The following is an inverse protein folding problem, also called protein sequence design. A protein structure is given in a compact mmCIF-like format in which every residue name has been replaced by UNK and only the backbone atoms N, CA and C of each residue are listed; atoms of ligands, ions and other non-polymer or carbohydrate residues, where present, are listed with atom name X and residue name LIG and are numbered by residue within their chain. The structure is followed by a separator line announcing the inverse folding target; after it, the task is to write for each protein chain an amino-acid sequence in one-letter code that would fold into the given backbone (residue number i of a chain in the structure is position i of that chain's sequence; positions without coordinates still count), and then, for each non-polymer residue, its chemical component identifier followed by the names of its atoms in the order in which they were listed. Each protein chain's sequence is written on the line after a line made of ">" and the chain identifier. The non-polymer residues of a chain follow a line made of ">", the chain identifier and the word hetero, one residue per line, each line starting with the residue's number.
data_IF_961759861211
#
_entry.id   IF_961759861211
#
_cell.length_a   1.000
_cell.length_b   1.000
_cell.length_c   1.000
_cell.angle_alpha   90.00
_cell.angle_beta   90.00
_cell.angle_gamma   90.00
#
_symmetry.space_group_name_H-M   'P 1'
#
loop_
_entity.id
_entity.type
_entity.pdbx_description
1 polymer ?
#
# COMPACT_ATOMS: atom_id res chain seq x y z
N UNK A 1 -37.31 8.63 16.61
CA UNK A 1 -35.54 8.18 16.14
C UNK A 1 -34.81 9.66 16.45
N UNK A 2 -34.46 10.31 17.08
CA UNK A 2 -34.12 11.41 17.73
C UNK A 2 -33.81 12.09 19.41
N UNK A 3 -34.16 10.85 19.68
CA UNK A 3 -33.73 10.81 21.29
C UNK A 3 -32.99 9.66 22.07
N UNK A 4 -31.83 10.12 21.25
CA UNK A 4 -30.73 9.10 21.84
C UNK A 4 -29.59 10.01 21.85
N UNK A 5 -29.64 11.39 22.03
CA UNK A 5 -28.69 13.02 22.16
C UNK A 5 -28.81 13.75 23.26
N UNK A 6 -30.50 13.80 23.73
CA UNK A 6 -30.79 14.95 24.63
C UNK A 6 -30.34 16.47 24.73
N UNK A 7 -30.46 16.64 23.59
CA UNK A 7 -30.65 18.37 23.46
C UNK A 7 -31.46 18.73 22.33
N UNK A 8 -32.46 19.65 23.25
CA UNK A 8 -33.77 19.78 22.55
C UNK A 8 -34.22 20.97 21.36
N UNK A 9 -33.20 21.68 21.24
CA UNK A 9 -33.12 23.02 20.03
C UNK A 9 -31.68 23.78 19.56
N UNK A 10 -31.52 24.02 18.88
CA UNK A 10 -30.08 25.12 18.10
C UNK A 10 -30.21 26.30 19.40
N UNK A 11 -30.56 26.85 20.26
CA UNK A 11 -30.51 27.91 21.10
C UNK A 11 -29.77 27.02 22.79
N UNK A 12 -29.92 25.88 22.87
CA UNK A 12 -28.97 25.11 23.67
C UNK A 12 -27.68 25.31 23.12
N UNK A 13 -27.65 25.10 22.04
CA UNK A 13 -26.21 25.42 21.38
C UNK A 13 -25.35 26.64 20.85
N UNK A 14 -26.34 27.68 20.89
CA UNK A 14 -25.95 28.77 21.54
C UNK A 14 -25.45 29.91 22.94
N UNK A 15 -26.09 28.78 23.19
CA UNK A 15 -26.18 29.24 24.79
C UNK A 15 -24.87 28.62 25.39
N UNK A 16 -24.65 27.59 25.31
CA UNK A 16 -23.24 26.49 24.99
C UNK A 16 -21.85 27.31 24.66
N UNK A 17 -22.20 27.96 23.82
CA UNK A 17 -21.23 29.07 22.83
C UNK A 17 -21.17 30.06 23.76
N UNK A 18 -22.08 30.96 23.89
CA UNK A 18 -21.66 32.17 25.18
C UNK A 18 -21.01 31.83 26.23
N UNK A 19 -21.53 30.07 26.51
CA UNK A 19 -20.60 29.97 28.14
C UNK A 19 -19.07 29.73 27.79
N UNK A 20 -19.24 29.12 26.79
CA UNK A 20 -17.29 28.66 26.19
C UNK A 20 -16.71 30.03 25.92
N UNK A 21 -17.13 31.18 25.91
CA UNK A 21 -16.43 32.33 25.59
C UNK A 21 -16.03 32.88 26.67
N UNK A 22 -17.11 32.24 28.05
CA UNK A 22 -16.95 33.45 28.87
C UNK A 22 -16.01 32.21 29.95
N UNK A 23 -15.97 31.35 29.77
CA UNK A 23 -14.94 29.91 30.18
C UNK A 23 -13.32 30.74 29.81
N UNK A 24 -13.52 30.74 28.57
CA UNK A 24 -11.93 31.52 27.21
C UNK A 24 -11.43 32.65 28.23
N UNK A 25 -12.60 33.53 28.52
CA UNK A 25 -11.78 34.83 29.35
C UNK A 25 -11.00 34.59 30.90
N UNK A 26 -12.15 33.34 31.58
CA UNK A 26 -11.62 33.10 33.36
C UNK A 26 -10.26 32.33 33.07
N UNK A 27 -10.21 31.45 32.26
CA UNK A 27 -8.97 30.76 31.81
C UNK A 27 -7.85 31.94 31.98
N UNK A 28 -7.55 32.54 30.79
CA UNK A 28 -6.46 33.29 30.53
C UNK A 28 -6.42 34.78 31.85
N UNK A 29 -7.23 34.73 32.92
CA UNK A 29 -7.00 35.36 33.73
C UNK A 29 -6.49 34.49 34.92
N UNK A 30 -6.89 33.07 35.15
CA UNK A 30 -5.78 32.61 35.76
C UNK A 30 -4.20 32.53 35.45
N UNK A 31 -4.29 32.26 33.95
CA UNK A 31 -2.67 32.12 33.21
C UNK A 31 -2.04 33.10 33.48
N UNK A 32 -2.40 34.55 33.59
CA UNK A 32 -1.52 35.83 34.06
C UNK A 32 -1.25 35.58 35.32
N UNK A 33 -2.50 35.01 36.30
CA UNK A 33 -1.76 34.70 37.76
C UNK A 33 -0.74 33.22 38.31
N UNK A 34 -0.70 32.68 37.19
CA UNK A 34 0.45 31.35 37.65
C UNK A 34 1.16 31.56 36.58
N UNK A 35 1.54 32.47 35.96
CA UNK A 35 2.99 33.12 35.58
C UNK A 35 3.74 33.95 36.74
N UNK A 36 3.28 34.14 37.70
CA UNK A 36 3.67 34.97 38.55
C UNK A 36 3.94 34.03 39.77
N UNK A 37 3.74 32.43 39.56
CA UNK A 37 4.19 32.12 40.91
C UNK A 37 5.25 30.92 40.48
N UNK A 38 5.71 30.19 39.56
CA UNK A 38 6.20 29.38 39.24
C UNK A 38 7.54 29.78 39.31
N UNK A 39 8.30 30.22 40.07
CA UNK A 39 9.65 29.83 40.30
C UNK A 39 10.27 28.72 40.85
N UNK A 40 10.96 28.12 39.90
CA UNK A 40 11.43 26.97 39.55
C UNK A 40 11.42 25.37 40.75
N UNK A 41 10.62 24.28 39.73
CA UNK A 41 11.41 23.13 40.40
C UNK A 41 11.49 21.95 39.34
N UNK A 42 12.31 21.21 38.53
CA UNK A 42 12.96 21.11 37.80
C UNK A 42 13.05 19.78 36.86
N UNK A 43 13.20 19.95 35.43
CA UNK A 43 13.14 18.45 34.34
C UNK A 43 13.87 17.62 34.42
N UNK A 44 14.69 17.33 35.66
CA UNK A 44 16.04 16.46 35.89
C UNK A 44 14.97 15.21 36.24
N UNK A 45 13.91 15.02 37.10
CA UNK A 45 12.97 13.72 36.61
C UNK A 45 12.33 13.24 36.01
N UNK A 46 12.09 14.17 34.70
CA UNK A 46 11.57 13.48 33.28
C UNK A 46 12.86 12.86 32.25
N UNK A 47 14.09 13.04 32.86
CA UNK A 47 14.95 12.22 31.83
C UNK A 47 15.22 10.83 32.45
N UNK A 48 15.09 10.54 33.44
CA UNK A 48 15.43 8.83 33.81
C UNK A 48 14.27 8.47 33.25
N UNK A 49 13.13 8.51 33.11
CA UNK A 49 11.72 8.03 32.55
C UNK A 49 12.03 7.46 31.35
N UNK A 50 12.90 8.70 30.58
CA UNK A 50 13.12 8.36 28.95
C UNK A 50 14.18 7.16 28.62
N UNK A 51 15.30 7.01 29.56
CA UNK A 51 16.06 6.28 29.60
C UNK A 51 15.44 4.53 29.31
N UNK A 52 14.90 4.19 30.61
CA UNK A 52 14.20 3.06 30.88
C UNK A 52 13.31 2.62 29.65
N UNK A 53 12.26 3.54 29.43
CA UNK A 53 11.56 3.32 28.00
C UNK A 53 12.21 2.72 26.71
N UNK A 54 13.35 3.56 26.15
CA UNK A 54 14.37 3.08 25.27
C UNK A 54 14.73 2.16 24.93
N UNK A 55 15.51 1.07 26.37
CA UNK A 55 15.73 -0.26 26.91
C UNK A 55 14.74 -1.18 26.31
N UNK A 56 13.41 -0.95 26.27
CA UNK A 56 12.26 -1.82 26.42
C UNK A 56 11.80 -2.23 24.75
N UNK A 57 12.01 -0.88 24.13
CA UNK A 57 11.80 -0.54 22.87
C UNK A 57 12.47 -1.53 21.98
N UNK A 58 13.95 -1.78 22.27
CA UNK A 58 15.05 -2.53 21.60
C UNK A 58 14.74 -3.94 21.70
N UNK A 59 14.33 -4.57 23.17
CA UNK A 59 14.15 -5.69 23.06
C UNK A 59 12.87 -6.57 22.35
N UNK A 60 12.10 -4.86 21.75
CA UNK A 60 10.45 -5.73 21.32
C UNK A 60 10.93 -5.96 19.90
N UNK A 61 11.93 -4.82 19.44
CA UNK A 61 12.39 -5.19 17.93
C UNK A 61 12.80 -6.41 17.57
N UNK A 62 13.60 -7.20 18.69
CA UNK A 62 13.77 -8.07 18.94
C UNK A 62 12.87 -9.63 18.10
N UNK A 63 11.92 -9.28 19.21
CA UNK A 63 10.90 -10.30 19.04
C UNK A 63 10.21 -10.51 17.51
N UNK A 64 10.22 -8.48 17.05
CA UNK A 64 9.05 -8.65 15.55
C UNK A 64 9.88 -9.69 14.30
N UNK A 65 10.91 -9.84 14.31
CA UNK A 65 12.07 -10.07 13.62
C UNK A 65 11.88 -11.80 13.69
N UNK A 66 10.86 -12.65 14.34
CA UNK A 66 11.12 -13.67 14.47
C UNK A 66 9.26 -14.63 14.22
N UNK A 67 8.97 -13.50 13.90
CA UNK A 67 7.08 -13.59 13.13
C UNK A 67 6.98 -13.73 11.48
N UNK A 68 8.41 -14.12 11.08
CA UNK A 68 8.47 -14.21 9.46
C UNK A 68 8.20 -15.42 9.04
N UNK A 69 7.04 -16.20 9.02
CA UNK A 69 6.80 -17.46 8.69
C UNK A 69 5.50 -17.54 8.59
N UNK A 70 4.64 -16.95 6.90
CA UNK A 70 3.89 -18.23 6.61
C UNK A 70 2.57 -16.69 5.69
N UNK A 71 2.50 -16.43 4.39
CA UNK A 71 1.68 -16.89 3.51
C UNK A 71 0.58 -15.66 3.27
N UNK A 72 0.18 -15.06 2.34
CA UNK A 72 -0.37 -13.76 0.98
C UNK A 72 -1.41 -13.31 1.63
N UNK A 73 -1.61 -11.71 1.84
CA UNK A 73 -2.80 -11.40 1.77
C UNK A 73 -2.46 -10.25 0.46
N UNK A 74 -3.84 -9.95 -0.44
CA UNK A 74 -3.99 -8.90 -1.30
C UNK A 74 -3.72 -7.36 -1.26
N UNK A 75 -3.35 -6.99 -2.64
CA UNK A 75 -2.80 -5.52 -2.23
C UNK A 75 -4.09 -4.48 -1.78
N UNK A 76 -5.59 -4.99 -1.99
CA UNK A 76 -6.50 -4.39 -0.99
C UNK A 76 -6.12 -4.12 0.51
N UNK A 77 -5.36 -5.29 1.08
CA UNK A 77 -5.37 -5.47 2.47
C UNK A 77 -4.50 -4.47 3.24
N UNK A 78 -3.02 -4.59 2.76
CA UNK A 78 -2.21 -3.46 2.39
C UNK A 78 -1.93 -1.85 2.77
N UNK A 79 -3.13 -1.62 1.74
CA UNK A 79 -3.55 0.13 1.53
C UNK A 79 -4.54 0.30 2.98
N UNK A 80 -5.65 -0.84 2.84
CA UNK A 80 -6.49 -0.99 4.38
C UNK A 80 -5.66 -0.91 5.59
N UNK A 81 -4.81 -1.55 5.62
CA UNK A 81 -3.79 -0.86 7.09
C UNK A 81 -3.12 -0.16 7.35
N UNK A 82 -2.65 0.23 6.06
CA UNK A 82 -2.22 2.10 6.21
C UNK A 82 -3.12 2.56 6.66
N UNK A 83 -4.28 2.92 5.92
CA UNK A 83 -4.98 3.92 6.34
C UNK A 83 -5.67 3.66 7.94
N UNK A 84 -6.11 2.22 8.60
CA UNK A 84 -6.14 1.75 9.89
C UNK A 84 -4.79 2.44 10.81
N UNK A 85 -3.66 2.30 10.48
CA UNK A 85 -2.08 2.84 11.26
C UNK A 85 -2.81 4.02 11.45
N UNK A 86 -2.76 4.71 10.35
CA UNK A 86 -3.10 6.44 10.75
C UNK A 86 -4.01 6.72 11.19
N UNK A 87 -5.37 6.17 11.30
CA UNK A 87 -6.60 6.53 12.13
C UNK A 87 -5.71 6.21 13.53
N UNK A 88 -5.25 4.98 14.05
CA UNK A 88 -5.42 4.79 15.33
C UNK A 88 -4.11 5.68 15.62
N UNK A 89 -3.15 6.58 14.91
CA UNK A 89 -2.33 6.87 15.29
C UNK A 89 -2.50 8.66 16.06
N UNK A 90 -3.69 9.07 14.77
CA UNK A 90 -4.56 10.21 14.72
C UNK A 90 -5.16 10.14 16.14
N UNK A 91 -5.99 8.86 16.70
CA UNK A 91 -6.72 8.83 18.13
C UNK A 91 -5.70 8.95 18.97
N UNK A 92 -4.63 8.22 19.19
CA UNK A 92 -3.74 8.08 20.08
C UNK A 92 -3.22 9.74 20.57
N UNK A 93 -2.62 10.55 19.31
CA UNK A 93 -2.32 11.82 19.70
C UNK A 93 -3.05 12.68 20.02
N UNK A 94 -4.77 12.43 19.76
CA UNK A 94 -6.36 12.99 20.59
C UNK A 94 -6.06 12.82 22.02
N UNK A 95 -6.43 11.40 22.17
CA UNK A 95 -6.42 10.96 23.51
C UNK A 95 -5.63 11.27 24.70
N UNK A 96 -3.58 11.53 24.20
CA UNK A 96 -2.68 12.23 24.73
C UNK A 96 -2.98 13.61 25.02
N UNK A 97 -3.36 14.37 24.05
CA UNK A 97 -3.97 15.90 24.22
C UNK A 97 -4.22 15.96 25.16
N UNK A 98 -5.68 15.41 25.35
CA UNK A 98 -7.11 15.55 26.71
C UNK A 98 -6.41 15.00 28.20
N UNK A 99 -5.22 13.80 27.81
CA UNK A 99 -4.36 13.30 29.30
C UNK A 99 -3.72 14.58 30.00
N UNK A 100 -3.04 15.03 28.98
CA UNK A 100 -2.08 16.37 29.22
C UNK A 100 -3.03 17.31 29.79
N UNK A 101 -3.79 18.18 29.39
CA UNK A 101 -5.29 19.03 29.76
C UNK A 101 -5.63 18.42 31.18
N UNK A 102 -6.25 17.40 31.28
CA UNK A 102 -7.09 16.77 32.51
C UNK A 102 -5.37 16.59 33.68
N UNK A 103 -4.89 16.47 33.34
CA UNK A 103 -3.30 16.21 34.42
C UNK A 103 -2.83 17.84 34.39
N UNK A 104 -2.85 18.64 33.62
CA UNK A 104 -2.44 20.26 34.18
C UNK A 104 -3.97 20.60 34.90
N UNK A 105 -5.14 20.62 34.87
CA UNK A 105 -6.30 20.88 35.82
C UNK A 105 -6.15 20.24 37.23
N UNK A 106 -5.94 19.18 37.42
CA UNK A 106 -5.68 17.90 38.61
C UNK A 106 -4.44 19.19 39.30
N UNK A 107 -3.25 19.45 38.85
CA UNK A 107 -1.92 19.83 39.36
C UNK A 107 -2.36 21.54 39.72
N UNK A 108 -2.96 22.45 39.61
CA UNK A 108 -3.24 23.66 39.28
C UNK A 108 -4.36 24.30 40.37
N UNK A 109 -5.40 23.41 40.65
CA UNK A 109 -6.81 24.00 41.35
C UNK A 109 -6.65 23.68 42.52
N UNK A 110 -7.61 24.77 43.58
CA UNK A 110 -7.77 23.91 44.79
C UNK A 110 -9.15 23.62 45.08
N UNK A 111 -9.58 22.89 43.88
CA UNK A 111 -11.01 22.28 44.21
C UNK A 111 -11.54 21.21 45.11
N UNK A 112 -12.83 20.77 45.06
CA UNK A 112 -13.12 20.15 46.31
C UNK A 112 -12.53 18.86 46.16
N UNK A 113 -12.76 17.68 47.32
CA UNK A 113 -12.56 16.36 46.92
C UNK A 113 -13.23 15.19 45.95
N UNK A 114 -14.21 16.21 45.88
CA UNK A 114 -15.52 15.44 45.00
C UNK A 114 -14.78 15.73 43.63
N UNK A 115 -14.31 16.57 42.58
CA UNK A 115 -13.78 17.12 41.54
C UNK A 115 -12.52 16.73 41.46
N UNK A 116 -11.77 16.34 42.17
CA UNK A 116 -10.66 15.71 42.37
C UNK A 116 -10.69 14.32 41.87
N UNK A 117 -11.43 13.63 42.51
CA UNK A 117 -11.74 12.58 42.30
C UNK A 117 -12.36 11.90 41.06
N UNK A 118 -13.33 12.90 40.92
CA UNK A 118 -14.33 12.84 39.29
C UNK A 118 -12.96 12.80 37.92
N UNK A 119 -11.84 13.66 38.16
CA UNK A 119 -10.75 13.97 37.14
C UNK A 119 -9.94 13.08 37.24
N UNK A 120 -9.44 12.67 38.41
CA UNK A 120 -8.71 11.25 38.22
C UNK A 120 -9.24 10.19 37.72
N UNK A 121 -10.60 9.66 37.87
CA UNK A 121 -11.23 8.91 36.82
C UNK A 121 -11.51 9.15 35.83
N UNK A 122 -11.35 10.36 35.62
CA UNK A 122 -11.37 10.42 33.56
C UNK A 122 -9.70 10.50 33.60
N UNK A 123 -8.92 10.79 34.29
CA UNK A 123 -7.48 10.88 33.39
C UNK A 123 -7.42 9.49 33.44
N UNK A 124 -7.83 8.05 34.76
CA UNK A 124 -7.78 7.07 34.69
C UNK A 124 -8.28 5.88 32.98
N UNK A 125 -9.59 7.07 32.81
CA UNK A 125 -9.98 6.14 32.04
C UNK A 125 -9.58 6.36 30.34
N UNK A 126 -9.00 7.64 30.44
CA UNK A 126 -7.92 8.12 29.45
C UNK A 126 -6.87 7.95 28.99
N UNK A 127 -6.15 7.16 29.89
CA UNK A 127 -4.87 6.33 29.96
C UNK A 127 -5.12 4.77 29.37
N UNK A 128 -6.13 4.28 29.62
CA UNK A 128 -6.34 2.76 29.27
C UNK A 128 -6.92 2.95 27.92
N UNK A 129 -7.64 4.22 27.26
CA UNK A 129 -8.00 4.06 26.21
C UNK A 129 -6.25 4.47 25.07
N UNK A 130 -5.67 5.16 25.81
CA UNK A 130 -4.48 5.48 25.05
C UNK A 130 -3.71 4.35 24.80
N UNK A 131 -3.53 3.57 26.10
CA UNK A 131 -3.01 2.47 26.29
C UNK A 131 -3.57 1.17 24.99
N UNK A 132 -4.85 0.98 24.84
CA UNK A 132 -5.17 0.82 23.78
C UNK A 132 -5.14 1.08 22.36
N UNK A 133 -5.02 1.94 22.10
CA UNK A 133 -4.56 2.76 20.37
C UNK A 133 -3.42 2.81 20.48
N UNK A 134 -2.29 2.52 21.62
CA UNK A 134 -1.05 2.23 21.22
C UNK A 134 -0.47 0.64 20.42
N UNK A 135 -1.61 0.06 21.36
CA UNK A 135 -1.42 -1.50 21.35
C UNK A 135 -2.02 -1.87 19.72
N UNK A 136 -2.75 -1.11 19.46
CA UNK A 136 -3.71 -1.16 18.08
C UNK A 136 -2.22 -0.76 17.21
N UNK A 137 -1.87 0.26 17.05
CA UNK A 137 -0.91 1.62 16.66
C UNK A 137 0.16 0.65 16.03
N UNK A 138 0.38 -0.33 17.02
CA UNK A 138 1.88 -1.07 17.02
C UNK A 138 1.11 -2.57 15.73
N UNK A 139 0.51 -3.34 16.25
CA UNK A 139 0.05 -4.36 15.32
C UNK A 139 -0.38 -4.41 13.94
N UNK A 140 -1.00 -2.93 13.56
CA UNK A 140 -1.34 -2.40 12.43
C UNK A 140 0.01 -2.20 11.46
N UNK A 141 1.18 -1.36 12.21
CA UNK A 141 2.67 -1.07 12.03
C UNK A 141 3.20 -2.42 11.35
N UNK A 142 3.14 -3.35 12.21
CA UNK A 142 3.65 -4.70 11.94
C UNK A 142 3.04 -5.66 10.98
N UNK A 143 2.04 -5.48 10.74
CA UNK A 143 0.82 -5.85 10.07
C UNK A 143 1.19 -5.34 8.62
N UNK A 144 1.35 -4.03 8.72
CA UNK A 144 1.93 -3.24 7.01
C UNK A 144 3.16 -3.35 6.43
N UNK A 145 4.04 -3.79 7.81
CA UNK A 145 5.22 -4.00 7.47
C UNK A 145 5.84 -5.03 6.70
N UNK A 146 4.69 -6.32 7.11
CA UNK A 146 4.75 -7.75 6.88
C UNK A 146 4.05 -7.80 5.25
N UNK A 147 3.20 -7.13 5.41
CA UNK A 147 2.33 -7.10 3.71
C UNK A 147 2.90 -6.50 2.79
N UNK A 148 3.85 -5.24 2.96
CA UNK A 148 4.66 -4.45 2.29
C UNK A 148 6.05 -5.06 1.67
N UNK A 149 6.48 -6.25 2.45
CA UNK A 149 7.61 -7.17 1.95
C UNK A 149 7.28 -7.89 1.22
N UNK A 150 5.78 -8.69 1.38
CA UNK A 150 5.61 -9.67 1.12
C UNK A 150 5.09 -9.60 -0.33
N UNK A 151 4.71 -8.09 -0.71
CA UNK A 151 4.26 -7.54 -2.19
C UNK A 151 5.41 -7.42 -3.05
N UNK A 152 6.42 -6.47 -2.21
CA UNK A 152 8.11 -6.53 -3.08
C UNK A 152 8.48 -7.95 -3.66
N UNK A 153 8.56 -9.11 -2.67
CA UNK A 153 8.90 -10.21 -3.22
C UNK A 153 8.21 -10.70 -4.27
N UNK A 154 6.68 -10.87 -4.41
CA UNK A 154 6.09 -11.41 -5.14
C UNK A 154 6.22 -10.33 -6.47
N UNK A 155 6.12 -9.40 -6.37
CA UNK A 155 6.43 -8.59 -7.81
C UNK A 155 7.76 -8.94 -8.20
N UNK A 156 9.00 -9.07 -7.33
CA UNK A 156 10.56 -9.41 -8.09
C UNK A 156 9.64 -10.98 -9.07
N UNK A 157 9.40 -11.53 -8.08
CA UNK A 157 9.54 -13.30 -8.63
C UNK A 157 8.19 -12.94 -10.25
N UNK A 158 6.92 -12.22 -10.20
CA UNK A 158 6.22 -12.35 -11.09
C UNK A 158 7.25 -11.83 -11.84
N UNK A 159 8.36 -10.45 -11.97
CA UNK A 159 9.24 -9.75 -12.88
C UNK A 159 9.98 -11.00 -13.51
N UNK A 160 10.83 -11.67 -12.81
CA UNK A 160 11.42 -12.79 -13.32
C UNK A 160 11.05 -13.74 -14.14
N UNK A 161 9.43 -14.45 -13.88
CA UNK A 161 8.74 -15.31 -14.52
C UNK A 161 8.34 -14.17 -16.00
N UNK A 162 8.00 -12.89 -16.03
CA UNK A 162 7.73 -12.24 -17.13
C UNK A 162 9.10 -12.29 -18.44
N UNK A 163 10.77 -11.45 -16.95
CA UNK A 163 11.75 -11.35 -18.01
C UNK A 163 11.91 -12.72 -18.77
N UNK A 164 11.47 -13.94 -18.25
CA UNK A 164 12.27 -15.56 -19.01
C UNK A 164 11.20 -15.67 -20.35
N UNK A 165 10.07 -15.20 -19.84
CA UNK A 165 9.23 -15.76 -21.27
C UNK A 165 9.17 -14.98 -22.34
N UNK A 166 9.54 -13.69 -22.20
CA UNK A 166 9.46 -12.72 -23.35
C UNK A 166 10.82 -12.89 -24.00
N UNK A 167 12.10 -13.28 -22.59
CA UNK A 167 13.22 -13.64 -23.49
C UNK A 167 13.34 -14.39 -24.53
N UNK A 168 12.04 -15.63 -23.82
CA UNK A 168 12.47 -16.69 -24.95
C UNK A 168 11.84 -16.42 -26.19
N UNK A 169 10.31 -16.04 -26.09
CA UNK A 169 9.58 -15.68 -27.29
C UNK A 169 10.54 -14.49 -28.10
N UNK A 170 10.58 -13.49 -27.40
CA UNK A 170 11.42 -12.26 -28.69
C UNK A 170 12.75 -12.93 -29.12
N UNK A 171 13.41 -13.70 -28.28
CA UNK A 171 14.33 -14.11 -29.18
C UNK A 171 13.76 -15.08 -30.30
N UNK A 172 13.05 -15.78 -30.44
CA UNK A 172 11.94 -16.50 -31.66
C UNK A 172 12.04 -15.92 -32.45
N UNK A 173 10.91 -14.86 -31.98
CA UNK A 173 10.12 -13.94 -33.41
C UNK A 173 11.24 -12.48 -34.01
N UNK A 174 12.59 -12.42 -33.17
CA UNK A 174 13.58 -11.46 -33.57
C UNK A 174 14.77 -11.99 -34.28
N UNK A 175 14.78 -13.03 -34.55
CA UNK A 175 15.79 -14.10 -34.91
C UNK A 175 17.09 -13.64 -33.76
N UNK A 176 16.37 -13.64 -32.40
CA UNK A 176 17.83 -13.68 -31.75
C UNK A 176 18.16 -12.36 -31.53
N UNK A 177 17.79 -11.10 -31.93
CA UNK A 177 18.15 -9.58 -31.79
C UNK A 177 18.07 -8.75 -30.49
N UNK A 178 16.43 -9.57 -30.09
CA UNK A 178 16.52 -9.40 -28.49
C UNK A 178 16.22 -10.18 -27.84
N UNK A 179 17.66 -10.99 -26.95
CA UNK A 179 17.48 -11.51 -26.18
C UNK A 179 18.00 -11.11 -24.29
N UNK A 180 17.96 -10.03 -24.06
CA UNK A 180 18.55 -9.45 -22.87
C UNK A 180 16.98 -8.18 -22.53
N UNK A 181 16.52 -8.71 -21.76
CA UNK A 181 15.67 -8.20 -21.28
C UNK A 181 15.21 -8.29 -19.93
N UNK A 182 15.30 -7.09 -19.22
CA UNK A 182 14.37 -6.31 -18.03
C UNK A 182 13.33 -5.60 -17.79
N UNK A 183 12.87 -5.89 -16.73
CA UNK A 183 11.85 -5.45 -16.35
C UNK A 183 11.81 -4.53 -14.89
N UNK A 184 12.22 -3.14 -15.35
CA UNK A 184 11.95 -2.42 -13.82
C UNK A 184 11.23 -2.59 -12.83
N UNK A 185 11.74 -2.16 -11.42
CA UNK A 185 10.59 -2.16 -10.10
C UNK A 185 9.59 -1.39 -10.75
N UNK A 186 9.00 -0.11 -11.64
CA UNK A 186 8.54 0.70 -12.32
C UNK A 186 7.38 -0.11 -13.04
N UNK A 187 8.04 -1.49 -13.63
CA UNK A 187 7.07 -2.04 -14.30
C UNK A 187 7.66 -1.63 -15.93
N UNK A 188 8.75 -1.05 -15.71
CA UNK A 188 9.18 -0.45 -17.13
C UNK A 188 9.80 -1.74 -17.61
N UNK A 189 9.60 -1.82 -19.21
CA UNK A 189 10.05 -3.12 -20.44
C UNK A 189 11.57 -2.19 -20.82
N UNK A 190 12.69 -2.63 -20.53
CA UNK A 190 14.17 -2.03 -21.33
C UNK A 190 14.61 -3.41 -22.01
N UNK A 191 15.08 -3.31 -23.12
CA UNK A 191 15.80 -4.38 -23.88
C UNK A 191 17.16 -4.01 -24.14
N UNK A 192 18.03 -4.59 -24.57
CA UNK A 192 19.63 -4.41 -25.16
C UNK A 192 19.50 -4.35 -26.44
N UNK A 193 19.44 -3.14 -27.01
CA UNK A 193 19.86 -3.13 -28.29
C UNK A 193 21.16 -3.32 -29.42
N UNK A 194 21.59 -4.22 -30.16
CA UNK A 194 22.69 -4.72 -30.22
C UNK A 194 23.31 -3.48 -31.26
N UNK A 195 22.37 -2.89 -31.93
CA UNK A 195 22.57 -1.73 -33.31
C UNK A 195 22.99 -0.29 -32.49
N UNK A 196 22.46 -0.17 -31.21
CA UNK A 196 23.04 1.09 -30.59
C UNK A 196 24.17 0.70 -29.08
N UNK A 197 24.03 -0.48 -28.75
CA UNK A 197 25.42 -1.61 -27.40
C UNK A 197 24.93 -0.41 -26.18
N UNK A 198 23.70 -0.68 -26.16
CA UNK A 198 22.89 -0.32 -24.86
C UNK A 198 21.69 -0.53 -24.16
N UNK A 199 21.45 -0.45 -23.42
CA UNK A 199 19.92 -0.50 -23.08
C UNK A 199 18.75 0.20 -23.47
N UNK A 200 17.90 0.20 -24.20
CA UNK A 200 17.02 1.06 -24.34
C UNK A 200 14.85 0.53 -23.97
N UNK A 201 14.53 1.48 -24.21
CA UNK A 201 12.82 1.63 -23.98
C UNK A 201 12.83 1.02 -25.26
N UNK A 202 11.86 -0.07 -25.58
CA UNK A 202 11.34 0.26 -27.13
C UNK A 202 10.48 0.99 -27.32
N UNK A 203 9.86 1.79 -26.56
CA UNK A 203 8.69 2.84 -27.14
C UNK A 203 9.82 4.20 -27.46
N UNK A 204 9.11 4.31 -28.76
CA UNK A 204 9.65 5.37 -29.75
C UNK A 204 10.88 4.94 -29.88
N UNK A 205 11.54 4.34 -29.69
CA UNK A 205 13.04 3.89 -30.20
C UNK A 205 13.21 2.80 -31.06
N UNK A 206 11.91 1.71 -31.17
CA UNK A 206 12.14 0.73 -31.85
C UNK A 206 10.69 0.73 -33.18
N UNK A 207 10.89 0.37 -34.07
CA UNK A 207 10.20 0.55 -35.33
C UNK A 207 8.31 -0.08 -34.86
N UNK A 208 7.45 0.72 -35.24
CA UNK A 208 5.73 0.27 -34.54
C UNK A 208 5.69 -1.47 -34.86
N UNK A 209 6.11 -2.32 -36.06
CA UNK A 209 5.95 -3.66 -36.03
C UNK A 209 6.86 -4.02 -34.85
N UNK A 210 7.68 -3.84 -34.09
CA UNK A 210 8.70 -4.33 -33.48
C UNK A 210 8.47 -3.79 -31.96
N UNK A 211 7.47 -3.02 -31.72
CA UNK A 211 6.80 -2.60 -30.77
C UNK A 211 5.54 -3.66 -30.22
N UNK A 212 4.72 -3.93 -31.72
CA UNK A 212 3.78 -4.43 -31.31
C UNK A 212 4.12 -6.34 -31.12
N UNK A 213 5.12 -6.22 -31.70
CA UNK A 213 5.70 -7.88 -31.22
C UNK A 213 6.20 -8.16 -29.74
N UNK A 214 6.50 -6.87 -28.70
CA UNK A 214 6.87 -6.89 -27.91
C UNK A 214 5.40 -6.49 -26.97
N UNK A 215 4.62 -6.33 -27.03
CA UNK A 215 3.49 -6.25 -26.35
C UNK A 215 2.67 -7.25 -26.44
N UNK A 216 2.35 -8.28 -27.62
CA UNK A 216 2.01 -9.39 -28.10
C UNK A 216 2.92 -10.53 -27.09
N UNK A 217 4.18 -10.22 -27.11
CA UNK A 217 4.90 -11.59 -25.94
C UNK A 217 4.54 -11.05 -24.80
N UNK A 218 4.28 -9.97 -24.11
CA UNK A 218 4.61 -9.66 -22.63
C UNK A 218 3.21 -10.24 -22.90
N UNK A 219 2.09 -9.74 -23.45
CA UNK A 219 0.66 -10.44 -23.08
C UNK A 219 0.61 -11.94 -22.99
N UNK A 220 1.43 -12.73 -23.83
CA UNK A 220 1.28 -14.20 -23.66
C UNK A 220 2.48 -14.31 -22.63
N UNK A 221 3.43 -13.64 -22.08
CA UNK A 221 3.78 -14.00 -20.69
C UNK A 221 3.06 -13.61 -19.72
N UNK A 222 2.61 -12.69 -19.67
CA UNK A 222 1.40 -12.54 -18.95
C UNK A 222 0.07 -13.53 -18.60
N UNK A 223 -0.07 -14.28 -19.62
CA UNK A 223 -1.41 -15.64 -19.83
C UNK A 223 -0.44 -16.80 -18.60
N UNK A 224 0.72 -17.00 -18.83
CA UNK A 224 1.66 -18.07 -18.31
C UNK A 224 1.45 -17.91 -16.80
N UNK A 225 1.67 -16.20 -15.96
CA UNK A 225 2.07 -15.68 -15.16
C UNK A 225 0.54 -15.98 -14.39
N UNK A 226 -0.28 -15.42 -14.86
CA UNK A 226 -1.76 -15.46 -14.59
C UNK A 226 -2.11 -16.77 -14.45
N UNK A 227 -2.03 -17.56 -14.93
CA UNK A 227 -2.57 -19.03 -15.47
C UNK A 227 -1.54 -20.04 -15.23
N UNK A 228 -1.36 -20.66 -14.37
CA UNK A 228 -0.36 -21.71 -14.61
C UNK A 228 -1.09 -22.93 -14.31
N UNK A 229 -2.17 -23.00 -13.76
CA UNK A 229 -2.85 -24.33 -13.60
C UNK A 229 -4.47 -23.76 -14.62
N UNK A 230 -4.45 -22.98 -14.86
CA UNK A 230 -5.82 -22.78 -15.70
C UNK A 230 -5.70 -22.95 -17.07
N UNK A 231 -7.01 -23.07 -17.93
CA UNK A 231 -6.75 -22.93 -19.63
C UNK A 231 -7.50 -22.23 -19.82
N UNK A 232 -7.46 -20.83 -19.59
CA UNK A 232 -8.48 -19.96 -20.10
C UNK A 232 -8.57 -19.80 -21.77
N UNK A 233 -9.98 -19.57 -22.39
CA UNK A 233 -9.87 -19.11 -23.82
C UNK A 233 -9.20 -17.59 -24.13
N UNK A 234 -8.45 -17.49 -25.08
CA UNK A 234 -7.31 -16.41 -25.33
C UNK A 234 -8.41 -16.34 -27.32
N UNK A 235 -8.76 -14.92 -27.60
CA UNK A 235 -9.53 -14.70 -28.69
C UNK A 235 -8.38 -13.60 -29.33
N UNK A 236 -7.69 -13.44 -30.08
CA UNK A 236 -7.03 -12.64 -30.99
C UNK A 236 -7.37 -11.88 -32.15
N UNK A 237 -7.57 -10.93 -32.39
CA UNK A 237 -8.42 -10.01 -32.94
C UNK A 237 -7.22 -9.60 -33.90
N UNK A 238 -7.19 -10.06 -35.11
CA UNK A 238 -6.21 -9.77 -36.40
C UNK A 238 -4.91 -9.45 -35.71
N UNK A 239 -4.02 -9.98 -35.11
CA UNK A 239 -3.27 -9.44 -33.76
C UNK A 239 -1.84 -8.98 -34.36
N UNK A 240 -1.43 -9.25 -35.82
CA UNK A 240 -0.14 -10.04 -36.46
C UNK A 240 -0.38 -9.10 -37.99
N UNK A 241 -1.26 -8.16 -38.07
CA UNK A 241 -1.21 -7.03 -39.08
C UNK A 241 0.37 -6.22 -39.43
N UNK A 242 1.10 -5.98 -38.59
CA UNK A 242 2.49 -5.24 -38.10
C UNK A 242 3.67 -6.21 -38.67
N UNK A 243 3.32 -7.88 -38.47
CA UNK A 243 4.33 -8.53 -38.90
C UNK A 243 4.71 -9.00 -39.99
N UNK A 244 5.87 -8.64 -40.69
CA UNK A 244 6.24 -9.48 -41.87
C UNK A 244 5.65 -10.84 -41.45
N UNK A 245 6.05 -11.79 -43.12
CA UNK A 245 5.69 -13.15 -43.58
C UNK A 245 6.84 -13.67 -42.35
N UNK A 246 7.73 -13.60 -42.55
CA UNK A 246 8.99 -14.20 -41.44
C UNK A 246 8.71 -14.58 -40.02
N UNK A 247 8.19 -13.37 -39.93
CA UNK A 247 7.83 -12.74 -38.15
C UNK A 247 6.74 -14.13 -37.84
N UNK A 248 5.65 -13.70 -39.08
CA UNK A 248 4.42 -14.48 -38.56
C UNK A 248 4.12 -15.71 -38.59
N UNK A 249 5.31 -16.55 -39.71
CA UNK A 249 5.56 -18.02 -39.22
C UNK A 249 6.28 -18.50 -37.79
N UNK A 250 7.05 -17.11 -37.45
CA UNK A 250 7.76 -17.41 -35.89
C UNK A 250 6.66 -17.87 -35.36
N UNK A 251 5.64 -16.53 -35.21
CA UNK A 251 4.90 -16.58 -33.93
C UNK A 251 3.65 -17.60 -34.42
N UNK A 252 3.60 -18.20 -35.45
CA UNK A 252 2.61 -19.83 -35.29
C UNK A 252 3.47 -20.91 -34.85
N UNK A 253 4.38 -20.70 -34.49
CA UNK A 253 5.33 -21.79 -33.74
C UNK A 253 4.76 -21.35 -32.13
N UNK A 254 4.80 -19.98 -31.64
CA UNK A 254 4.81 -19.48 -30.66
C UNK A 254 3.24 -20.17 -30.05
N UNK A 255 2.56 -19.88 -31.17
CA UNK A 255 0.62 -20.42 -30.78
C UNK A 255 0.85 -21.56 -30.53
N UNK A 256 0.87 -22.11 -31.33
CA UNK A 256 1.15 -23.94 -31.45
C UNK A 256 1.43 -24.55 -30.44
N UNK A 257 2.63 -23.77 -29.65
CA UNK A 257 2.64 -24.33 -27.83
C UNK A 257 1.87 -23.89 -27.37
N UNK A 258 1.88 -22.29 -27.19
CA UNK A 258 0.84 -22.14 -26.34
C UNK A 258 -0.65 -22.52 -26.32
N UNK A 259 -0.79 -23.16 -27.66
CA UNK A 259 -2.15 -23.98 -27.55
C UNK A 259 -2.39 -25.41 -26.79
N UNK A 260 -0.90 -25.81 -26.65
CA UNK A 260 -1.30 -26.76 -25.48
C UNK A 260 -2.11 -26.97 -24.52
N UNK A 261 -2.00 -24.98 -23.96
CA UNK A 261 -1.81 -24.83 -22.41
C UNK A 261 -2.71 -23.82 -22.40
N UNK A 262 -3.22 -23.38 -23.49
CA UNK A 262 -4.84 -22.39 -23.81
C UNK A 262 -5.34 -22.84 -24.80
N UNK A 263 -6.78 -22.59 -24.64
CA UNK A 263 -7.58 -22.51 -25.70
C UNK A 263 -7.49 -21.43 -26.49
N UNK A 264 -6.97 -21.45 -27.84
CA UNK A 264 -6.88 -20.05 -28.83
C UNK A 264 -7.96 -19.90 -30.15
N UNK A 265 -8.04 -19.06 -30.27
CA UNK A 265 -8.99 -18.79 -31.23
C UNK A 265 -8.74 -17.73 -31.74
N UNK A 266 -7.95 -17.49 -33.28
CA UNK A 266 -7.54 -16.27 -33.92
C UNK A 266 -8.74 -16.03 -34.89
N UNK A 267 -9.03 -14.87 -35.01
CA UNK A 267 -10.24 -14.03 -35.96
C UNK A 267 -9.28 -13.36 -36.75
N UNK A 268 -9.72 -13.74 -38.14
CA UNK A 268 -8.93 -12.47 -39.04
C UNK A 268 -9.63 -12.55 -40.41
N UNK A 269 -9.41 -11.43 -41.34
CA UNK A 269 -9.53 -11.67 -42.57
C UNK A 269 -8.98 -11.75 -43.36
N UNK A 270 -7.66 -12.87 -43.40
CA UNK A 270 -6.69 -12.75 -44.18
C UNK A 270 -6.61 -14.38 -44.24
N UNK A 271 -6.70 -14.94 -45.30
CA UNK A 271 -6.43 -16.83 -45.67
C UNK A 271 -4.81 -17.21 -44.95
N UNK A 272 -3.62 -16.23 -45.07
CA UNK A 272 -2.50 -16.32 -44.53
C UNK A 272 -2.56 -17.28 -43.54
N UNK A 273 -3.71 -17.11 -42.60
CA UNK A 273 -3.70 -18.33 -41.45
C UNK A 273 -4.42 -19.24 -41.76
N UNK A 274 -4.96 -19.86 -42.62
CA UNK A 274 -5.75 -21.08 -42.85
C UNK A 274 -4.99 -22.45 -42.43
N UNK A 275 -3.10 -22.32 -42.69
CA UNK A 275 -2.86 -23.49 -42.01
C UNK A 275 -2.43 -23.94 -40.57
N UNK A 276 -3.04 -22.65 -40.08
CA UNK A 276 -2.50 -22.37 -38.55
C UNK A 276 -3.15 -23.03 -37.44
N UNK A 277 -4.33 -23.83 -38.01
CA UNK A 277 -5.52 -24.83 -37.18
C UNK A 277 -6.47 -24.90 -37.73
N UNK A 278 -7.65 -25.36 -37.12
CA UNK A 278 -9.39 -25.62 -37.69
C UNK A 278 -9.73 -24.34 -38.24
N UNK A 279 -9.59 -24.48 -39.71
CA UNK A 279 -10.63 -23.23 -40.04
C UNK A 279 -12.31 -23.29 -39.98
N UNK A 280 -12.89 -22.53 -39.69
CA UNK A 280 -14.26 -22.10 -39.48
C UNK A 280 -14.43 -20.53 -40.10
N UNK A 281 -15.30 -20.74 -41.32
CA UNK A 281 -15.80 -19.86 -42.13
C UNK A 281 -17.49 -19.72 -41.14
N UNK A 282 -17.18 -18.00 -41.14
CA UNK A 282 -18.83 -17.74 -40.71
C UNK A 282 -19.58 -17.34 -41.78
#
# INVERSE_FOLDING_TARGET
>A
KFEAYNVESFEELEEAKQYLAQFEKEKHLLESKIEGILRNQTAETLKAKQHELAGRLLVDEAKIERIQLTREPENRDVIALENRLENSAKEKEKLQKEMIETKAVISQTRVSEDDIFNLEAQMGQLERKLQKAFEKEKVYKLTAEVLSQAKKETEKDSRGVLEKYMREFLAEITDGRYRQISITDDWLLKVFSPEKGEEILPDGQLSQGTIDQFYLVARFAFLKLLFPQARPLIILDDPFQSFDKKRRQKTKKILKELSREFQILLLTHSDDYNDWGTVKKL
#
